data_IF_817241290026
#
_entry.id   IF_817241290026
#
_cell.length_a   1.000
_cell.length_b   1.000
_cell.length_c   1.000
_cell.angle_alpha   90.00
_cell.angle_beta   90.00
_cell.angle_gamma   90.00
#
_symmetry.space_group_name_H-M   'P 1'
#
loop_
_entity.id
_entity.type
_entity.pdbx_description
1 polymer ?
#
# COMPACT_ATOMS: atom_id res chain seq x y z
N UNK A 1 -14.90 -4.69 -12.25
CA UNK A 1 -13.95 -2.73 -11.43
C UNK A 1 -12.47 -3.22 -11.50
N UNK A 2 -11.96 -2.24 -11.68
CA UNK A 2 -10.63 -2.01 -11.37
C UNK A 2 -10.07 -1.15 -9.59
N UNK A 3 -9.44 -1.68 -9.22
CA UNK A 3 -8.78 -1.57 -7.92
C UNK A 3 -7.34 -1.38 -7.95
N UNK A 4 -7.47 0.41 -8.08
CA UNK A 4 -5.67 1.18 -8.16
C UNK A 4 -5.02 1.54 -6.82
N UNK A 5 -4.25 0.80 -6.39
CA UNK A 5 -3.60 1.18 -4.86
C UNK A 5 -1.90 1.74 -5.56
N UNK A 6 -2.09 2.99 -4.73
CA UNK A 6 -0.80 3.53 -4.35
C UNK A 6 -0.07 3.60 -3.22
N UNK A 7 0.87 3.39 -2.71
CA UNK A 7 1.59 3.60 -1.46
C UNK A 7 3.15 4.34 -1.43
N UNK A 8 3.36 5.25 -0.84
CA UNK A 8 4.41 5.61 -0.82
C UNK A 8 5.42 5.55 0.61
N UNK A 9 6.76 5.93 0.43
CA UNK A 9 6.91 6.36 1.73
C UNK A 9 6.90 7.29 2.31
N UNK A 10 7.26 7.31 3.51
CA UNK A 10 6.92 8.52 4.60
C UNK A 10 7.59 9.70 4.24
N UNK A 11 8.64 9.30 3.23
CA UNK A 11 9.65 10.99 2.65
C UNK A 11 9.37 10.86 1.71
N UNK A 12 8.12 10.38 0.67
CA UNK A 12 7.99 10.80 -0.09
C UNK A 12 8.47 10.33 -1.15
N UNK A 13 9.32 9.67 -1.42
CA UNK A 13 10.63 9.48 -2.49
C UNK A 13 10.90 8.29 -3.04
N UNK A 14 10.09 6.96 -2.31
CA UNK A 14 9.51 5.87 -2.95
C UNK A 14 8.18 5.73 -3.10
N UNK A 15 7.51 5.05 -4.38
CA UNK A 15 6.21 4.85 -3.96
C UNK A 15 6.28 3.53 -5.12
N UNK A 16 5.51 2.76 -4.35
CA UNK A 16 4.45 1.20 -5.42
C UNK A 16 2.93 1.51 -6.16
N UNK A 17 3.26 1.01 -7.10
CA UNK A 17 1.76 0.81 -7.68
C UNK A 17 1.09 -0.30 -8.13
N UNK A 18 0.26 -0.70 -7.48
CA UNK A 18 -0.35 -1.79 -8.39
C UNK A 18 -2.18 -2.14 -8.44
N UNK A 19 -2.61 -2.17 -10.13
CA UNK A 19 -3.75 -2.21 -10.58
C UNK A 19 -4.03 -3.27 -11.33
N UNK A 20 -5.33 -3.74 -10.46
CA UNK A 20 -6.33 -5.09 -11.30
C UNK A 20 -7.06 -4.62 -11.01
N UNK A 21 -7.52 -5.24 -11.90
CA UNK A 21 -9.27 -5.58 -12.70
C UNK A 21 -9.89 -6.72 -12.11
N UNK A 22 -10.78 -6.77 -11.41
CA UNK A 22 -11.61 -8.13 -10.92
C UNK A 22 -13.05 -8.47 -11.14
N UNK A 23 -13.81 -9.03 -10.64
CA UNK A 23 -15.17 -9.33 -10.24
C UNK A 23 -15.62 -8.42 -8.89
N UNK A 24 -16.88 -7.27 -9.31
CA UNK A 24 -17.64 -6.56 -8.78
C UNK A 24 -18.12 -7.21 -7.27
N UNK A 25 -18.56 -8.38 -7.54
CA UNK A 25 -19.61 -9.28 -6.98
C UNK A 25 -18.38 -9.59 -5.95
N UNK A 26 -17.05 -9.89 -5.90
CA UNK A 26 -15.75 -10.36 -4.90
C UNK A 26 -14.79 -9.30 -4.62
N UNK A 27 -15.02 -8.55 -4.33
CA UNK A 27 -14.31 -6.94 -3.80
C UNK A 27 -13.19 -7.88 -2.65
N UNK A 28 -13.24 -8.23 -2.01
CA UNK A 28 -13.00 -9.27 -1.01
C UNK A 28 -11.58 -9.94 -1.57
N UNK A 29 -11.69 -10.70 -2.54
CA UNK A 29 -10.86 -11.43 -3.15
C UNK A 29 -9.74 -10.36 -4.26
N UNK A 30 -10.55 -9.63 -4.17
CA UNK A 30 -9.80 -8.27 -5.44
C UNK A 30 -8.78 -7.52 -4.87
N UNK A 31 -9.15 -7.30 -3.35
CA UNK A 31 -8.34 -6.54 -2.46
C UNK A 31 -7.08 -7.34 -2.08
N UNK A 32 -7.50 -8.94 -1.57
CA UNK A 32 -6.39 -9.39 -1.38
C UNK A 32 -5.52 -10.11 -2.33
N UNK A 33 -5.82 -10.40 -3.59
CA UNK A 33 -4.60 -10.50 -4.36
C UNK A 33 -3.80 -9.09 -5.17
N UNK A 34 -4.25 -7.57 -4.65
CA UNK A 34 -3.52 -6.56 -4.96
C UNK A 34 -2.65 -6.73 -3.25
N UNK A 35 -3.44 -7.01 -2.08
CA UNK A 35 -2.19 -7.06 -1.19
C UNK A 35 -1.26 -7.99 -1.17
N UNK A 36 -1.48 -9.42 -1.83
CA UNK A 36 -0.25 -10.09 -2.00
C UNK A 36 0.90 -9.91 -2.86
N UNK A 37 0.20 -8.95 -3.49
CA UNK A 37 1.12 -8.97 -5.15
C UNK A 37 2.15 -7.04 -4.56
N UNK A 38 1.48 -6.54 -3.92
CA UNK A 38 2.05 -5.29 -3.02
C UNK A 38 3.16 -5.83 -1.95
N UNK A 39 2.63 -6.75 -1.26
CA UNK A 39 3.77 -7.42 -0.43
C UNK A 39 4.69 -8.15 -1.68
N UNK A 40 4.38 -8.79 -2.57
CA UNK A 40 6.05 -9.48 -3.32
C UNK A 40 6.48 -8.22 -3.80
N UNK A 41 6.04 -6.65 -3.93
CA UNK A 41 6.66 -5.94 -4.41
C UNK A 41 7.62 -4.82 -3.42
N UNK A 42 7.42 -5.76 -2.08
CA UNK A 42 8.45 -4.44 -1.01
C UNK A 42 7.64 -3.84 -0.28
N UNK A 43 6.33 -3.44 -0.30
CA UNK A 43 5.67 -2.53 0.28
C UNK A 43 5.66 -2.41 2.01
N UNK A 44 6.49 -3.37 2.09
CA UNK A 44 6.83 -3.59 3.67
C UNK A 44 8.07 -2.87 4.29
N UNK A 45 8.82 -2.93 2.87
CA UNK A 45 10.42 -1.94 3.46
C UNK A 45 10.28 -0.43 3.21
N UNK A 46 8.98 -0.14 2.04
CA UNK A 46 8.61 1.52 1.93
C UNK A 46 7.62 1.41 3.41
N UNK A 47 7.45 1.14 4.27
CA UNK A 47 6.36 0.93 5.10
C UNK A 47 7.40 1.45 6.55
N UNK A 48 8.97 0.85 6.40
CA UNK A 48 9.58 0.79 7.12
C UNK A 48 9.58 2.00 8.00
N UNK A 49 9.56 2.16 9.44
CA UNK A 49 9.55 3.38 10.48
C UNK A 49 8.43 4.05 10.51
N UNK A 50 7.16 3.88 9.51
CA UNK A 50 6.41 4.89 9.70
C UNK A 50 5.31 5.28 10.74
N UNK A 51 5.33 4.26 11.93
CA UNK A 51 4.99 4.58 12.87
C UNK A 51 5.83 5.83 13.51
N UNK A 52 6.92 5.64 14.04
CA UNK A 52 7.76 6.28 14.52
C UNK A 52 7.89 7.46 13.82
N UNK A 53 7.60 7.69 12.39
CA UNK A 53 7.66 9.22 11.92
C UNK A 53 6.60 10.01 12.39
N UNK A 54 5.60 9.14 12.49
CA UNK A 54 4.18 9.82 12.62
C UNK A 54 4.25 9.93 14.23
N UNK A 55 5.06 9.34 14.93
CA UNK A 55 4.81 10.05 16.49
C UNK A 55 5.67 10.89 16.85
N UNK A 56 6.88 11.15 16.05
CA UNK A 56 7.57 12.36 15.77
C UNK A 56 6.82 13.80 15.15
N UNK A 57 5.85 13.58 14.48
CA UNK A 57 4.74 14.75 13.93
C UNK A 57 4.21 14.91 15.49
N UNK A 58 3.46 14.07 15.88
CA UNK A 58 2.74 14.68 17.06
C UNK A 58 2.86 15.56 18.27
N UNK A 59 4.50 15.52 18.07
CA UNK A 59 5.01 16.09 19.60
C UNK A 59 5.73 17.70 18.74
N UNK A 60 5.29 17.81 17.48
CA UNK A 60 5.40 19.17 16.96
C UNK A 60 3.93 19.94 17.44
#
# INVERSE_FOLDING_TARGET
>A
MTLTVYAFSVDGKKSLQVSQSGDKNNPKLLGKQVGEELRSKGINDLALNWREKVEEWKKI
#
